data_IF_443773469627
#
_entry.id   IF_443773469627
#
_cell.length_a   1.000
_cell.length_b   1.000
_cell.length_c   1.000
_cell.angle_alpha   90.00
_cell.angle_beta   90.00
_cell.angle_gamma   90.00
#
_symmetry.space_group_name_H-M   'P 1'
#
loop_
_entity.id
_entity.type
_entity.pdbx_description
1 polymer ?
#
# COMPACT_ATOMS: atom_id res chain seq x y z
N UNK A 1 -8.00 5.83 4.03
CA UNK A 1 -6.56 6.04 2.77
C UNK A 1 -6.27 4.80 2.19
N UNK A 2 -5.80 4.57 1.51
CA UNK A 2 -4.93 3.56 0.71
C UNK A 2 -4.03 4.05 0.27
N UNK A 3 -2.39 3.81 0.93
CA UNK A 3 -1.03 3.81 -0.10
C UNK A 3 -0.22 2.73 -0.04
N UNK A 4 0.91 2.79 -0.65
CA UNK A 4 1.58 1.96 -1.51
C UNK A 4 2.67 1.91 -0.12
N UNK A 5 3.56 1.31 0.11
CA UNK A 5 4.74 1.40 0.34
C UNK A 5 5.53 0.21 0.07
N UNK A 6 6.85 0.18 0.90
CA UNK A 6 7.81 -1.02 0.41
C UNK A 6 8.95 -1.48 1.29
N UNK A 7 8.97 -2.69 1.94
CA UNK A 7 10.31 -2.22 3.42
C UNK A 7 11.28 -3.54 2.50
N UNK A 8 12.69 -2.95 2.84
CA UNK A 8 14.04 -3.56 2.86
C UNK A 8 13.82 -4.90 3.62
N UNK A 9 14.59 -5.90 3.21
CA UNK A 9 15.03 -7.04 3.61
C UNK A 9 15.50 -6.41 5.37
N UNK A 10 15.12 -6.67 6.22
CA UNK A 10 15.82 -6.58 7.73
C UNK A 10 15.58 -4.99 8.31
N UNK A 11 14.93 -4.16 7.58
CA UNK A 11 14.10 -2.80 8.00
C UNK A 11 13.61 -3.05 8.48
N UNK A 12 11.89 -2.07 9.33
CA UNK A 12 10.77 -1.66 9.94
C UNK A 12 10.16 -0.24 8.89
N UNK A 13 11.37 0.24 8.24
CA UNK A 13 10.67 1.71 7.78
C UNK A 13 9.91 1.11 6.50
N UNK A 14 8.67 1.59 6.08
CA UNK A 14 7.27 1.06 5.24
C UNK A 14 7.44 1.66 4.28
N UNK A 15 8.66 2.81 4.03
CA UNK A 15 8.78 4.08 2.79
C UNK A 15 7.49 4.40 2.23
N UNK A 16 6.62 4.42 2.86
CA UNK A 16 5.24 5.22 2.53
C UNK A 16 4.37 6.27 1.89
N UNK A 17 4.47 6.32 0.50
CA UNK A 17 4.21 7.17 -0.69
C UNK A 17 2.63 7.79 0.22
N UNK A 18 3.41 8.73 1.23
CA UNK A 18 1.67 9.27 1.31
C UNK A 18 1.17 11.30 0.44
N UNK A 19 2.06 10.93 -0.44
CA UNK A 19 1.72 12.22 -1.38
C UNK A 19 0.95 11.81 -2.87
N UNK A 20 0.85 10.31 -2.87
CA UNK A 20 0.24 9.52 -4.22
C UNK A 20 -0.23 8.35 -3.63
N UNK A 21 -2.01 8.44 -3.00
CA UNK A 21 -2.16 7.69 -2.50
C UNK A 21 -3.23 6.88 -3.57
N UNK A 22 -3.48 5.47 -3.52
CA UNK A 22 -3.80 4.64 -4.37
C UNK A 22 -5.19 4.63 -3.94
N UNK A 23 -6.04 5.34 -2.90
CA UNK A 23 -7.62 5.53 -3.36
C UNK A 23 -7.47 6.46 -1.74
N UNK A 24 -8.60 7.34 -1.53
CA UNK A 24 -9.38 8.02 -0.64
C UNK A 24 -10.46 8.11 -0.97
N UNK A 25 -11.08 8.62 0.05
CA UNK A 25 -12.36 8.83 0.41
C UNK A 25 -13.43 7.74 0.49
N UNK A 26 -12.90 6.54 0.82
CA UNK A 26 -14.01 5.24 0.62
C UNK A 26 -14.28 5.13 2.65
N UNK A 27 -15.61 4.63 2.27
CA UNK A 27 -15.69 4.11 3.98
C UNK A 27 -15.38 2.84 4.08
N UNK A 28 -14.45 2.80 5.42
CA UNK A 28 -14.01 1.61 5.73
C UNK A 28 -15.44 0.27 5.92
N UNK A 29 -16.56 0.85 6.23
CA UNK A 29 -17.59 -0.10 6.25
C UNK A 29 -18.10 -0.98 5.11
N UNK A 30 -17.48 -0.65 4.38
CA UNK A 30 -17.87 -1.23 2.54
C UNK A 30 -17.05 -2.31 2.60
N UNK A 31 -15.88 -2.42 3.61
CA UNK A 31 -14.78 -3.77 3.73
C UNK A 31 -14.32 -3.57 2.86
N UNK A 32 -14.48 -3.24 1.50
CA UNK A 32 -13.04 -3.21 0.07
C UNK A 32 -13.15 -2.14 -0.60
N UNK A 33 -12.33 -1.90 -1.12
CA UNK A 33 -11.64 -0.51 -1.91
C UNK A 33 -11.25 -1.01 -2.94
N UNK A 34 -11.42 -0.51 -4.66
CA UNK A 34 -10.59 -0.96 -5.33
C UNK A 34 -9.48 -0.16 -5.89
N UNK A 35 -8.28 -0.52 -5.91
CA UNK A 35 -7.30 0.13 -6.62
C UNK A 35 -6.70 -0.04 -8.03
N UNK A 36 -6.09 0.81 -8.69
CA UNK A 36 -5.54 0.54 -10.04
C UNK A 36 -4.26 0.21 -9.63
N UNK A 37 -3.04 -0.36 -9.99
CA UNK A 37 -2.03 -0.65 -10.05
C UNK A 37 -0.90 0.24 -10.62
N UNK A 38 -0.28 1.00 -9.72
CA UNK A 38 0.29 2.06 -9.94
C UNK A 38 1.72 1.63 -10.99
N UNK A 39 1.58 2.86 -11.84
CA UNK A 39 3.16 2.78 -12.73
C UNK A 39 4.46 2.76 -11.59
N UNK A 40 5.03 2.07 -11.28
CA UNK A 40 6.41 2.46 -10.35
C UNK A 40 7.36 1.44 -10.61
N UNK A 41 8.61 1.41 -10.54
CA UNK A 41 9.90 0.66 -10.75
C UNK A 41 9.53 -0.10 -9.60
N UNK A 42 9.79 -1.56 -10.89
CA UNK A 42 9.75 -2.97 -10.40
C UNK A 42 9.98 -3.60 -8.93
N UNK A 43 9.55 -4.07 -7.97
CA UNK A 43 10.44 -4.63 -6.92
C UNK A 43 9.56 -5.68 -6.45
N UNK A 44 10.21 -6.54 -5.32
CA UNK A 44 9.23 -7.85 -4.55
C UNK A 44 9.07 -7.76 -3.53
N UNK A 45 8.93 -6.41 -2.90
CA UNK A 45 8.61 -6.23 -1.64
C UNK A 45 7.74 -5.05 -1.03
N UNK A 46 6.71 -4.33 -2.06
CA UNK A 46 5.71 -3.73 -2.30
C UNK A 46 4.81 -4.33 -0.90
N UNK A 47 3.92 -3.40 -0.74
CA UNK A 47 3.16 -3.79 0.64
C UNK A 47 1.65 -2.47 0.19
N UNK A 48 0.65 -2.56 0.55
CA UNK A 48 -0.88 -1.94 0.87
C UNK A 48 -0.56 -0.95 2.15
N UNK A 49 -0.73 -0.50 2.80
CA UNK A 49 -1.95 -0.17 4.06
C UNK A 49 -2.83 0.95 4.21
N UNK A 50 -3.88 0.71 4.89
CA UNK A 50 -5.07 1.08 4.59
C UNK A 50 -5.02 2.21 6.75
N UNK A 51 -5.38 3.30 5.98
CA UNK A 51 -5.28 4.17 6.91
C UNK A 51 -6.52 4.39 7.76
N UNK A 52 -7.07 4.22 8.51
CA UNK A 52 -8.11 4.66 9.69
C UNK A 52 -8.76 3.30 10.17
N UNK A 53 -7.63 1.97 10.07
CA UNK A 53 -8.31 0.90 10.92
C UNK A 53 -6.42 0.65 11.41
N UNK A 54 -6.21 0.62 12.89
CA UNK A 54 -4.54 1.11 13.04
C UNK A 54 -4.14 -0.74 13.20
N UNK A 55 -3.58 -0.07 11.77
CA UNK A 55 -1.80 -1.42 11.73
C UNK A 55 -2.49 -2.01 10.83
N UNK A 56 -3.63 -1.84 9.22
CA UNK A 56 -3.77 -3.01 8.35
C UNK A 56 -2.70 -2.50 7.47
N UNK A 57 -1.89 -3.93 7.53
CA UNK A 57 -1.01 -3.85 6.31
C UNK A 57 -0.84 -5.14 5.56
N UNK A 58 -1.14 -5.22 4.38
CA UNK A 58 -0.48 -6.56 3.56
C UNK A 58 0.71 -7.33 3.84
N UNK A 59 0.62 -8.71 3.00
CA UNK A 59 1.90 -9.35 2.80
C UNK A 59 2.44 -8.42 1.92
N UNK A 60 3.68 -8.97 1.87
CA UNK A 60 4.98 -8.09 0.97
C UNK A 60 4.07 -8.98 -0.66
N UNK A 61 4.33 -8.21 -1.72
CA UNK A 61 4.04 -8.72 -3.30
C UNK A 61 4.79 -7.87 -3.99
N UNK A 62 4.98 -8.52 -5.40
CA UNK A 62 5.88 -8.15 -6.48
C UNK A 62 4.70 -7.02 -7.57
N UNK A 63 5.04 -6.21 -7.97
CA UNK A 63 4.92 -5.31 -9.08
C UNK A 63 5.99 -5.52 -10.21
N UNK A 64 5.85 -6.03 -11.26
CA UNK A 64 6.69 -6.63 -12.48
C UNK A 64 6.09 -5.82 -13.46
N UNK A 65 6.81 -5.96 -14.40
CA UNK A 65 6.70 -5.39 -16.32
C UNK A 65 5.05 -5.73 -16.79
#
# INVERSE_FOLDING_TARGET
>A
MIVLGWVEQGSLNEHLDLDHPLAKDFELSDRRATITVPNVPPKDNYIVVVFGDSGNRSPAFSIKP
#
